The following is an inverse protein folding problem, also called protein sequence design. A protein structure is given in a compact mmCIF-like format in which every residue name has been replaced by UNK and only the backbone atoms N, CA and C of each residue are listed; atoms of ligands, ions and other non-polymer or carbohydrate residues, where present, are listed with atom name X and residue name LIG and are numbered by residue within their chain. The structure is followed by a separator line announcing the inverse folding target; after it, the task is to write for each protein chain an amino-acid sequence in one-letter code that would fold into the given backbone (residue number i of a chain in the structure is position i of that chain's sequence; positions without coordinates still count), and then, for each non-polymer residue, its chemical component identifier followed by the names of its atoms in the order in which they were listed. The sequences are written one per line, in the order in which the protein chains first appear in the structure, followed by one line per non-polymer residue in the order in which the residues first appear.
data_IF_582831079373
#
_entry.id   IF_582831079373
#
_cell.length_a   1.000
_cell.length_b   1.000
_cell.length_c   1.000
_cell.angle_alpha   90.00
_cell.angle_beta   90.00
_cell.angle_gamma   90.00
#
_symmetry.space_group_name_H-M   'P 1'
#
loop_
_entity.id
_entity.type
_entity.pdbx_description
1 polymer ?
#
# COMPACT_ATOMS: atom_id res chain seq x y z
N UNK A 1 -22.13 -1.25 9.68
CA UNK A 1 -21.64 -2.56 10.14
C UNK A 1 -20.36 -2.39 9.15
N UNK A 2 -19.22 -2.42 9.42
CA UNK A 2 -18.07 -2.39 8.83
C UNK A 2 -17.63 -4.04 8.34
N UNK A 3 -17.74 -3.67 7.16
CA UNK A 3 -16.78 -5.14 6.77
C UNK A 3 -15.13 -5.00 6.50
N UNK A 4 -14.50 -5.94 7.08
CA UNK A 4 -13.16 -5.12 6.57
C UNK A 4 -12.75 -5.34 5.00
N UNK A 5 -12.46 -4.00 4.68
CA UNK A 5 -12.30 -3.63 3.46
C UNK A 5 -10.61 -3.96 2.96
N UNK A 6 -10.55 -4.43 1.86
CA UNK A 6 -8.99 -4.23 1.47
C UNK A 6 -8.52 -2.28 1.58
N UNK A 7 -7.64 -2.52 1.79
CA UNK A 7 -6.69 -0.85 1.57
C UNK A 7 -5.28 -1.38 0.32
N UNK A 8 -5.10 -0.19 0.13
CA UNK A 8 -3.61 -0.27 -0.37
C UNK A 8 -2.30 -0.65 0.58
N UNK A 9 -1.78 -1.22 0.54
CA UNK A 9 -0.65 -1.91 1.18
C UNK A 9 0.34 -2.01 0.51
N UNK A 10 1.79 -1.31 0.86
CA UNK A 10 3.26 -1.50 0.78
C UNK A 10 4.03 -1.58 1.69
N UNK A 11 4.68 -3.23 1.44
CA UNK A 11 5.93 -3.54 2.76
C UNK A 11 6.90 -3.43 1.87
N UNK A 12 8.20 -2.61 2.82
CA UNK A 12 9.27 -2.65 2.52
C UNK A 12 10.36 -3.79 3.33
N UNK A 13 11.26 -4.36 2.65
CA UNK A 13 12.45 -5.35 2.93
C UNK A 13 13.48 -4.35 2.25
N UNK A 14 14.54 -4.90 3.47
CA UNK A 14 16.01 -4.90 3.19
C UNK A 14 16.37 -5.78 1.87
N UNK A 15 18.03 -5.75 1.91
CA UNK A 15 18.79 -6.56 0.71
C UNK A 15 18.78 -7.71 1.24
N UNK A 16 18.97 -7.83 2.58
CA UNK A 16 19.16 -9.14 3.29
C UNK A 16 17.72 -9.95 3.35
N UNK A 17 16.58 -9.37 2.80
CA UNK A 17 15.21 -10.11 2.83
C UNK A 17 14.83 -9.51 4.41
N UNK A 18 15.05 -8.62 5.19
CA UNK A 18 14.86 -8.03 7.00
C UNK A 18 13.41 -7.25 6.50
N UNK A 19 12.60 -7.24 6.85
CA UNK A 19 11.52 -6.04 7.31
C UNK A 19 12.52 -5.02 7.62
N UNK A 20 11.89 -3.81 6.28
CA UNK A 20 12.78 -2.23 6.83
C UNK A 20 11.74 -1.81 7.76
N UNK A 21 11.58 -1.74 9.24
CA UNK A 21 10.83 -0.93 10.25
C UNK A 21 10.87 0.43 10.44
N UNK A 22 11.76 0.91 9.02
CA UNK A 22 12.34 2.89 9.24
C UNK A 22 11.44 3.09 7.96
N UNK A 23 10.86 2.38 7.23
CA UNK A 23 9.40 2.99 5.87
C UNK A 23 8.25 2.79 7.03
N UNK A 24 7.38 3.96 6.32
CA UNK A 24 5.89 3.91 7.16
C UNK A 24 6.02 3.83 8.18
N UNK A 25 4.87 2.86 8.85
CA UNK A 25 4.44 2.33 10.10
C UNK A 25 5.04 0.71 10.05
N UNK A 26 6.21 1.12 10.70
CA UNK A 26 6.87 -0.55 11.17
C UNK A 26 6.75 -1.35 10.01
N UNK A 27 7.37 -0.78 8.61
CA UNK A 27 7.93 -0.86 7.43
C UNK A 27 6.27 -0.81 6.80
N UNK A 28 5.48 -0.91 6.85
CA UNK A 28 3.97 -0.80 5.99
C UNK A 28 3.59 0.32 5.96
N UNK A 29 3.45 0.95 4.95
CA UNK A 29 2.38 2.15 4.41
C UNK A 29 1.05 1.85 4.03
N UNK A 30 -0.10 1.70 5.12
CA UNK A 30 -1.54 1.47 4.30
C UNK A 30 -2.04 2.67 4.06
N UNK A 31 -2.81 3.01 2.32
CA UNK A 31 -3.54 3.85 1.99
C UNK A 31 -4.87 3.43 2.03
N UNK A 32 -5.65 3.68 2.45
CA UNK A 32 -7.67 3.93 2.46
C UNK A 32 -7.82 4.31 1.09
N UNK A 33 -8.46 4.15 0.19
CA UNK A 33 -9.32 5.22 -0.64
C UNK A 33 -10.69 4.80 -0.89
N UNK A 34 -11.52 5.53 -0.38
CA UNK A 34 -13.16 5.31 -0.36
C UNK A 34 -13.34 4.76 0.44
N UNK A 35 -14.52 3.94 0.86
CA UNK A 35 -15.35 2.91 1.54
C UNK A 35 -15.23 1.90 1.02
N UNK A 36 -14.80 1.15 0.11
CA UNK A 36 -14.92 0.19 -0.38
C UNK A 36 -13.37 -0.17 -0.59
N UNK A 37 -13.25 -1.62 -1.13
CA UNK A 37 -11.74 -2.28 -1.90
C UNK A 37 -11.04 -1.92 -2.03
N UNK A 38 -9.47 -1.88 -2.37
CA UNK A 38 -8.66 -1.17 -2.50
C UNK A 38 -7.43 -2.55 -3.00
N UNK A 39 -7.09 -2.68 -4.52
CA UNK A 39 -6.12 -3.61 -4.49
C UNK A 39 -5.37 -3.31 -5.77
N UNK A 40 -3.65 -3.02 -5.42
CA UNK A 40 -2.78 -2.75 -5.91
C UNK A 40 -2.13 -3.89 -6.90
N UNK A 41 -1.93 -3.79 -8.03
CA UNK A 41 -1.12 -4.54 -9.26
C UNK A 41 -0.15 -4.23 -9.93
N UNK A 42 0.53 -2.79 -9.73
CA UNK A 42 1.31 -2.50 -10.38
C UNK A 42 2.32 -1.09 -9.43
N UNK A 43 3.72 -1.34 -9.32
CA UNK A 43 4.36 -0.67 -8.49
C UNK A 43 5.82 0.17 -9.29
N UNK A 44 6.24 1.08 -9.17
CA UNK A 44 7.00 1.88 -9.98
C UNK A 44 7.49 3.16 -8.79
N UNK A 45 9.07 3.14 -8.49
CA UNK A 45 10.02 3.62 -8.32
C UNK A 45 10.18 4.63 -8.95
N UNK A 46 10.13 6.47 -8.54
CA UNK A 46 10.42 7.24 -9.52
C UNK A 46 12.00 7.57 -9.59
N UNK A 47 12.44 8.55 -10.26
CA UNK A 47 13.70 8.98 -10.02
C UNK A 47 14.15 9.75 -8.25
N UNK A 48 13.16 10.33 -7.85
CA UNK A 48 13.54 11.15 -6.55
C UNK A 48 13.29 10.34 -5.39
N UNK A 49 12.88 8.78 -5.74
CA UNK A 49 12.72 8.00 -4.73
C UNK A 49 11.31 7.71 -4.29
N UNK A 50 10.08 8.40 -4.65
CA UNK A 50 8.60 8.24 -4.91
C UNK A 50 8.38 7.01 -5.12
N UNK A 51 7.69 6.27 -4.95
CA UNK A 51 6.64 4.95 -5.13
C UNK A 51 5.50 5.50 -5.73
N UNK A 52 5.33 5.29 -6.57
CA UNK A 52 3.71 4.80 -7.61
C UNK A 52 3.29 3.72 -7.22
N UNK A 53 2.03 3.39 -6.32
CA UNK A 53 0.80 2.45 -6.76
C UNK A 53 -0.06 2.64 -7.69
N UNK A 54 -0.16 1.35 -8.72
CA UNK A 54 -1.16 0.94 -9.33
C UNK A 54 -2.41 0.20 -8.80
N UNK A 55 -3.50 0.70 -9.14
CA UNK A 55 -4.62 -0.40 -8.54
C UNK A 55 -5.95 -0.07 -9.14
N UNK A 56 -7.02 -0.81 -8.65
CA UNK A 56 -8.44 -0.24 -8.94
C UNK A 56 -9.29 -0.21 -6.92
N UNK A 57 -9.63 0.97 -7.31
CA UNK A 57 -10.73 0.98 -6.04
C UNK A 57 -12.13 0.70 -6.07
N UNK A 58 -12.47 0.45 -5.14
CA UNK A 58 -14.90 0.14 -5.10
C UNK A 58 -15.18 1.16 -3.94
N UNK A 59 -15.89 1.16 -4.34
CA UNK A 59 -16.81 2.32 -3.16
C UNK A 59 -17.96 1.48 -2.77
N UNK A 60 -18.48 1.81 -1.85
CA UNK A 60 -19.98 0.64 -1.19
C UNK A 60 -20.91 1.66 -1.47
N UNK A 61 -22.15 2.20 -1.58
CA UNK A 61 -23.08 3.09 -1.00
C UNK A 61 -24.15 3.53 0.26
#
# INVERSE_FOLDING_TARGET
MIFPNYDFSITRYLTNGSLDSSFGTVGTTITAILNGGDQGFALAIQKDGKLILGGMTSEWL
#
